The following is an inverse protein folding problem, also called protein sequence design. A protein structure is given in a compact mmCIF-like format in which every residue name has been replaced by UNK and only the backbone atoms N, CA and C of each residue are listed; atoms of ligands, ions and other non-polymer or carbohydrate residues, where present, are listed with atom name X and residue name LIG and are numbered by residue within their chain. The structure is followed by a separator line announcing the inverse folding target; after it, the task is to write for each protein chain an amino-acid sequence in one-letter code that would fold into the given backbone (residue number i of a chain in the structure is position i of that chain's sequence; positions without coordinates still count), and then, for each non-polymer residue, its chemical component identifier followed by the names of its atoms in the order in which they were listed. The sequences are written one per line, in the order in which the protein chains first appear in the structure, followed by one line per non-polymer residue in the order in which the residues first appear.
data_IF_132683701365
#
_entry.id   IF_132683701365
#
_cell.length_a   1.000
_cell.length_b   1.000
_cell.length_c   1.000
_cell.angle_alpha   90.00
_cell.angle_beta   90.00
_cell.angle_gamma   90.00
#
_symmetry.space_group_name_H-M   'P 1'
#
loop_
_entity.id
_entity.type
_entity.pdbx_description
1 polymer ?
#
# COMPACT_ATOMS: atom_id res chain seq x y z
N UNK A 1 19.16 2.24 -10.91
CA UNK A 1 18.37 1.31 -10.36
C UNK A 1 17.66 1.74 -9.51
N UNK A 2 16.29 1.20 -9.05
CA UNK A 2 15.73 2.00 -7.56
C UNK A 2 15.92 0.51 -7.00
N UNK A 3 16.55 0.90 -5.44
CA UNK A 3 16.06 -0.67 -4.26
C UNK A 3 14.79 -0.41 -3.69
N UNK A 4 13.83 0.53 -4.04
CA UNK A 4 12.89 0.18 -2.94
C UNK A 4 11.87 1.32 -3.79
N UNK A 5 10.74 0.77 -3.70
CA UNK A 5 9.13 1.29 -4.08
C UNK A 5 8.33 1.82 -3.20
N UNK A 6 7.71 3.01 -3.39
CA UNK A 6 6.55 3.49 -2.58
C UNK A 6 5.59 3.67 -3.19
N UNK A 7 4.52 3.30 -2.19
CA UNK A 7 3.39 3.33 -3.41
C UNK A 7 3.33 4.77 -2.13
N UNK A 8 2.77 5.88 -3.35
CA UNK A 8 2.81 7.05 -2.37
C UNK A 8 1.12 8.18 -2.68
N UNK A 9 0.77 8.30 -1.58
CA UNK A 9 0.25 9.44 -1.85
C UNK A 9 0.43 10.93 -1.32
N UNK A 10 0.84 11.92 -2.32
CA UNK A 10 1.37 13.41 -1.74
C UNK A 10 0.53 14.17 -0.93
N UNK A 11 -0.61 13.96 -0.77
CA UNK A 11 -1.11 14.46 0.37
C UNK A 11 -1.69 13.68 2.10
N UNK A 12 -1.09 12.14 1.97
CA UNK A 12 -1.04 11.67 3.36
C UNK A 12 0.02 12.22 3.64
N UNK A 13 0.04 12.89 4.97
CA UNK A 13 1.29 13.43 5.73
C UNK A 13 2.16 11.94 6.06
N UNK A 14 1.57 10.78 6.45
CA UNK A 14 2.39 9.68 7.00
C UNK A 14 3.18 9.16 5.51
N UNK A 15 2.93 9.46 4.22
CA UNK A 15 3.07 9.00 3.03
C UNK A 15 4.11 9.71 2.58
N UNK A 16 4.46 11.06 3.14
CA UNK A 16 5.10 12.38 2.71
C UNK A 16 6.34 11.98 4.19
N UNK A 17 5.87 11.68 5.23
CA UNK A 17 7.18 11.64 5.77
C UNK A 17 7.77 10.01 5.97
N UNK A 18 7.50 9.29 5.09
CA UNK A 18 7.95 8.07 5.27
C UNK A 18 8.88 7.66 3.75
N UNK A 19 8.65 8.74 2.73
CA UNK A 19 9.49 9.33 2.10
C UNK A 19 10.25 10.16 2.19
N UNK A 20 10.13 10.83 3.33
CA UNK A 20 11.23 11.89 3.76
C UNK A 20 12.36 10.83 4.33
N UNK A 21 11.88 9.81 5.13
CA UNK A 21 13.34 8.50 5.73
C UNK A 21 13.49 8.27 4.49
N UNK A 22 13.29 7.66 3.78
CA UNK A 22 13.98 6.85 2.62
C UNK A 22 14.81 8.24 2.02
N UNK A 23 14.51 9.12 1.73
CA UNK A 23 15.63 10.08 1.31
C UNK A 23 16.97 10.36 1.85
N UNK A 24 16.50 10.48 3.31
CA UNK A 24 17.78 11.03 4.18
C UNK A 24 18.67 9.83 4.12
N UNK A 25 18.25 8.48 3.90
CA UNK A 25 19.22 7.70 3.74
C UNK A 25 19.40 7.27 2.93
N UNK A 26 19.28 8.34 1.63
CA UNK A 26 20.01 7.97 0.42
C UNK A 26 19.42 6.64 -0.32
N UNK A 27 18.07 6.69 -0.23
CA UNK A 27 17.89 5.36 -0.59
C UNK A 27 17.01 5.71 -2.10
N UNK A 28 17.52 4.87 -3.27
CA UNK A 28 17.01 5.05 -4.86
C UNK A 28 15.51 4.64 -4.68
N UNK A 29 14.54 5.07 -4.61
CA UNK A 29 13.19 4.82 -4.39
C UNK A 29 12.28 5.19 -6.03
N UNK A 30 11.70 4.49 -6.50
CA UNK A 30 10.52 4.51 -7.10
C UNK A 30 9.49 4.77 -6.91
N UNK A 31 8.85 5.71 -7.06
CA UNK A 31 7.84 6.63 -6.44
C UNK A 31 6.62 6.36 -7.34
N UNK A 32 5.68 5.31 -6.68
CA UNK A 32 4.00 4.81 -7.56
C UNK A 32 3.11 5.93 -6.87
N UNK A 33 2.66 7.03 -8.07
CA UNK A 33 1.48 7.69 -7.57
C UNK A 33 -0.22 6.55 -7.47
N UNK A 34 -0.11 5.73 -6.56
CA UNK A 34 -1.41 4.08 -7.22
C UNK A 34 -2.40 4.94 -6.81
N UNK A 35 -2.96 6.60 -6.52
CA UNK A 35 -4.36 7.09 -7.22
C UNK A 35 -4.28 6.85 -8.45
N UNK A 36 -3.48 7.31 -9.29
CA UNK A 36 -3.24 7.85 -10.84
C UNK A 36 -2.93 6.40 -11.54
N UNK A 37 -1.70 5.44 -10.89
CA UNK A 37 -1.65 4.63 -11.73
C UNK A 37 -1.71 3.27 -10.58
N UNK A 38 -3.16 2.51 -10.57
CA UNK A 38 -3.41 1.82 -9.22
C UNK A 38 -2.98 0.51 -9.95
N UNK A 39 -2.51 -0.52 -8.38
CA UNK A 39 -1.96 -1.88 -8.76
C UNK A 39 -2.90 -2.90 -9.21
N UNK A 40 -2.83 -3.47 -9.82
CA UNK A 40 -3.61 -4.76 -10.87
C UNK A 40 -4.38 -5.41 -9.44
N UNK A 41 -4.89 -6.39 -9.62
CA UNK A 41 -5.44 -7.03 -8.31
C UNK A 41 -3.99 -8.23 -8.19
N UNK A 42 -3.90 -8.21 -8.95
CA UNK A 42 -2.68 -9.34 -9.18
C UNK A 42 -0.98 -9.23 -8.07
N UNK A 43 -1.17 -7.34 -8.91
CA UNK A 43 -0.08 -7.14 -8.23
C UNK A 43 -0.35 -6.72 -6.53
N UNK A 44 -1.30 -6.63 -6.17
CA UNK A 44 -1.94 -6.15 -4.59
C UNK A 44 -1.58 -8.03 -4.33
N UNK A 45 -1.94 -8.71 -4.85
CA UNK A 45 -1.72 -10.19 -4.39
C UNK A 45 -0.13 -10.38 -3.72
N UNK A 46 0.63 -10.03 -5.05
CA UNK A 46 2.37 -10.18 -4.81
C UNK A 46 2.34 -9.27 -3.70
N UNK A 47 2.01 -8.23 -3.53
CA UNK A 47 2.25 -6.89 -2.22
C UNK A 47 1.68 -7.88 -0.76
N UNK A 48 0.78 -8.33 -0.68
CA UNK A 48 0.29 -8.81 0.40
C UNK A 48 1.27 -10.09 0.72
N UNK A 49 1.62 -10.72 -0.21
CA UNK A 49 2.32 -11.78 0.35
C UNK A 49 4.08 -11.42 1.30
N UNK A 50 4.90 -9.90 0.06
CA UNK A 50 5.89 -9.68 0.71
C UNK A 50 5.39 -8.73 1.87
N UNK A 51 4.35 -8.26 2.49
CA UNK A 51 3.75 -7.63 3.99
C UNK A 51 3.63 -8.74 4.63
N UNK A 52 3.17 -10.05 3.93
CA UNK A 52 3.04 -11.08 5.50
C UNK A 52 1.40 -10.46 5.60
N UNK A 53 0.37 -10.16 4.68
CA UNK A 53 -0.84 -9.80 5.50
C UNK A 53 -1.45 -9.78 4.04
N UNK A 54 -3.06 -10.09 4.76
CA UNK A 54 -4.24 -10.63 4.01
C UNK A 54 -4.62 -8.75 3.11
N UNK A 55 -5.97 -9.27 2.41
CA UNK A 55 -6.50 -8.77 1.96
C UNK A 55 -7.42 -7.50 2.99
N UNK A 56 -7.78 -7.72 3.98
CA UNK A 56 -8.60 -7.17 5.10
C UNK A 56 -7.60 -6.60 5.70
N UNK A 57 -6.27 -6.67 5.83
CA UNK A 57 -5.27 -6.07 6.50
C UNK A 57 -5.28 -4.75 6.29
N UNK A 58 -5.02 -4.34 4.95
CA UNK A 58 -4.71 -3.16 4.23
C UNK A 58 -6.24 -2.28 3.23
N UNK A 59 -7.06 -2.80 3.91
CA UNK A 59 -8.36 -1.62 3.68
C UNK A 59 -8.64 -1.00 4.27
N UNK A 60 -8.44 0.22 3.80
CA UNK A 60 -9.28 1.58 4.70
C UNK A 60 -10.56 1.68 4.86
N UNK A 61 -11.16 0.97 6.60
CA UNK A 61 -12.36 0.96 6.49
C UNK A 61 -12.97 2.33 6.63
N UNK A 62 -12.32 3.02 6.78
CA UNK A 62 -13.26 5.04 6.78
C UNK A 62 -13.62 5.73 5.91
N UNK A 63 -13.09 4.80 4.87
CA UNK A 63 -13.19 5.31 2.80
C UNK A 63 -15.34 5.32 2.83
N UNK A 64 -15.66 5.69 1.74
CA UNK A 64 -17.18 5.60 1.96
C UNK A 64 -17.17 4.72 1.09
N UNK A 65 -16.50 4.38 0.24
CA UNK A 65 -15.86 3.07 -0.94
C UNK A 65 -16.39 2.17 -0.11
N UNK A 66 -15.53 1.95 1.46
CA UNK A 66 -16.24 0.44 2.03
C UNK A 66 -17.26 0.30 2.41
N UNK A 67 -17.79 1.31 2.87
CA UNK A 67 -19.47 1.21 2.89
C UNK A 67 -20.27 0.84 1.68
N UNK A 68 -20.47 1.90 0.13
CA UNK A 68 -20.71 1.61 -0.64
C UNK A 68 -20.83 -0.11 -1.00
N UNK A 69 -19.39 -0.38 -1.23
CA UNK A 69 -19.19 -1.29 -1.73
C UNK A 69 -19.89 -2.69 -0.94
N UNK A 70 -19.96 -2.29 0.54
CA UNK A 70 -20.09 -3.67 1.43
C UNK A 70 -19.05 -4.81 1.50
N UNK A 71 -17.94 -3.60 1.58
CA UNK A 71 -16.81 -4.67 1.98
C UNK A 71 -16.56 -5.11 3.33
N UNK A 72 -17.64 -5.26 4.29
CA UNK A 72 -17.70 -5.62 5.66
C UNK A 72 -18.41 -7.28 5.32
N UNK A 73 -18.33 -7.41 4.37
CA UNK A 73 -18.64 -9.04 4.16
C UNK A 73 -17.83 -10.05 3.81
N UNK A 74 -18.21 -11.11 5.18
CA UNK A 74 -17.53 -11.84 5.32
C UNK A 74 -17.30 -12.95 4.19
N UNK A 75 -18.30 -13.10 3.32
CA UNK A 75 -17.98 -14.16 2.23
C UNK A 75 -17.20 -13.02 1.24
N UNK A 76 -16.58 -12.26 1.13
CA UNK A 76 -15.73 -12.05 -0.42
C UNK A 76 -14.67 -12.63 -0.05
N UNK A 77 -14.17 -12.84 -0.89
CA UNK A 77 -12.92 -13.49 -1.15
C UNK A 77 -11.91 -12.65 -0.88
N UNK A 78 -10.34 -12.98 -1.16
CA UNK A 78 -9.52 -12.59 -1.04
C UNK A 78 -9.04 -11.58 -2.47
N UNK A 79 -9.41 -11.98 -4.13
CA UNK A 79 -9.21 -11.83 -4.70
C UNK A 79 -10.58 -11.16 -5.33
N UNK A 80 -11.96 -11.04 -4.81
CA UNK A 80 -12.52 -10.04 -4.61
C UNK A 80 -11.98 -8.79 -4.10
N UNK A 81 -11.49 -8.55 -3.07
CA UNK A 81 -11.22 -7.91 -2.09
C UNK A 81 -10.33 -6.71 -2.59
N UNK A 82 -9.10 -7.84 -3.47
CA UNK A 82 -7.60 -6.98 -4.39
C UNK A 82 -8.70 -6.52 -5.55
N UNK A 83 -9.99 -7.12 -6.27
CA UNK A 83 -10.57 -6.43 -7.24
C UNK A 83 -10.91 -4.99 -7.24
N UNK A 84 -11.22 -5.32 -6.03
CA UNK A 84 -12.30 -3.79 -5.43
C UNK A 84 -11.41 -2.44 -5.06
N UNK A 85 -9.70 -3.50 -4.37
CA UNK A 85 -8.92 -2.19 -4.56
C UNK A 85 -8.49 -1.57 -5.56
N UNK A 86 -7.94 -2.57 -6.79
CA UNK A 86 -8.12 -1.91 -7.64
C UNK A 86 -8.72 -0.95 -8.54
N UNK A 87 -9.26 -1.34 -8.28
CA UNK A 87 -10.55 -0.36 -8.70
C UNK A 87 -10.93 1.09 -8.05
N UNK A 88 -10.83 0.95 -7.11
CA UNK A 88 -11.02 1.65 -6.05
C UNK A 88 -9.86 2.39 -4.89
N UNK A 89 -8.52 2.76 -5.67
CA UNK A 89 -7.32 2.68 -5.13
C UNK A 89 -7.49 3.73 -3.69
N UNK A 90 -8.49 4.40 -3.37
CA UNK A 90 -8.56 5.07 -1.81
C UNK A 90 -8.88 4.01 -1.19
N UNK A 91 -9.54 2.82 -1.47
CA UNK A 91 -9.48 1.65 -0.29
C UNK A 91 -7.89 1.30 0.49
N UNK A 92 -6.90 1.39 -0.19
CA UNK A 92 -5.76 0.90 0.08
C UNK A 92 -5.15 1.79 0.96
N UNK A 93 -4.12 0.98 1.76
CA UNK A 93 -3.28 1.14 3.02
C UNK A 93 -2.06 1.88 2.37
N UNK A 94 -1.68 3.20 2.87
CA UNK A 94 -0.53 3.97 2.41
C UNK A 94 0.56 4.31 3.58
N UNK A 95 1.77 5.17 3.16
CA UNK A 95 2.02 3.88 1.96
C UNK A 95 2.46 2.74 2.24
N UNK A 96 2.82 1.96 1.52
CA UNK A 96 3.54 0.47 1.04
C UNK A 96 4.62 1.14 0.36
N UNK A 97 5.75 0.29 1.23
CA UNK A 97 7.09 0.27 0.30
C UNK A 97 7.62 -0.86 0.30
N UNK A 98 8.46 -1.37 -0.65
CA UNK A 98 8.99 -2.56 -1.07
C UNK A 98 10.60 -2.74 -1.38
N UNK A 99 11.13 -4.00 -0.68
CA UNK A 99 12.26 -3.45 -1.23
C UNK A 99 12.80 -5.00 -1.79
N UNK A 100 12.92 -5.73 -2.36
CA UNK A 100 12.99 -6.89 -2.80
C UNK A 100 11.53 -7.13 -2.71
N UNK A 101 11.65 -8.54 -2.00
CA UNK A 101 10.82 -9.59 -1.68
C UNK A 101 10.17 -9.28 0.19
N UNK A 102 10.29 -8.11 0.45
CA UNK A 102 9.64 -7.34 1.70
C UNK A 102 9.29 -6.45 1.16
N UNK A 103 8.18 -6.03 2.17
CA UNK A 103 7.27 -4.58 2.27
C UNK A 103 6.51 -4.61 3.88
N UNK A 104 6.27 -3.33 3.56
CA UNK A 104 5.79 -2.79 5.12
C UNK A 104 5.12 -1.78 4.69
N UNK A 105 4.02 -1.25 6.02
CA UNK A 105 3.04 -0.05 5.55
C UNK A 105 3.79 0.82 6.33
N UNK A 106 3.59 1.85 5.88
CA UNK A 106 4.89 2.94 6.82
C UNK A 106 4.16 4.27 7.82
N UNK A 107 3.33 3.16 8.70
CA UNK A 107 2.38 3.44 9.95
C UNK A 107 2.91 2.70 10.89
N UNK A 108 3.38 3.40 11.45
CA UNK A 108 4.29 5.21 11.40
C UNK A 108 5.29 5.14 10.54
N UNK A 109 5.45 6.17 9.68
CA UNK A 109 6.57 5.92 9.12
C UNK A 109 8.30 5.48 9.60
N UNK A 110 8.53 5.42 10.79
CA UNK A 110 9.86 4.75 11.29
C UNK A 110 9.45 3.12 10.68
N UNK A 111 8.22 2.52 10.59
CA UNK A 111 8.22 0.85 10.03
C UNK A 111 9.04 0.93 8.99
N UNK A 112 9.65 1.80 7.91
CA UNK A 112 10.23 1.44 6.69
C UNK A 112 11.90 1.33 7.09
N UNK A 113 12.12 1.51 8.35
CA UNK A 113 13.58 1.86 9.06
C UNK A 113 13.98 -0.07 9.35
N UNK A 114 13.00 -0.87 8.94
CA UNK A 114 12.99 -2.24 9.31
C UNK A 114 13.45 -2.72 7.60
N UNK A 115 13.34 -2.13 6.42
CA UNK A 115 13.55 -2.53 5.15
C UNK A 115 15.67 -2.36 4.65
N UNK A 116 16.30 -1.95 6.15
CA UNK A 116 17.30 -0.96 5.58
C UNK A 116 18.61 -2.00 6.27
#
# INVERSE_FOLDING_TARGET
MSNFTIYHNPRCSKSRQTLEILNKKNAQVEIVLYLENPPSAKELQSLLVKLGLCSRDIIRKGEDEYKHLNLKDNNLTENELNNFMSENPKLIERPIVVKGDKAVIGRPPENVLSLF
#
